data_IF_763979808693
#
_entry.id   IF_763979808693
#
_cell.length_a   1.000
_cell.length_b   1.000
_cell.length_c   1.000
_cell.angle_alpha   90.00
_cell.angle_beta   90.00
_cell.angle_gamma   90.00
#
_symmetry.space_group_name_H-M   'P 1'
#
loop_
_entity.id
_entity.type
_entity.pdbx_description
1 polymer ?
#
# COMPACT_ATOMS: atom_id res chain seq x y z
N UNK A 1 7.09 -15.97 77.35
CA UNK A 1 7.00 -15.45 75.75
C UNK A 1 5.92 -16.17 75.30
N UNK A 2 5.41 -15.27 74.10
CA UNK A 2 4.30 -14.94 73.27
C UNK A 2 4.11 -16.53 72.22
N UNK A 3 2.97 -16.48 72.25
CA UNK A 3 2.13 -17.34 70.96
C UNK A 3 1.41 -18.37 71.11
N UNK A 4 0.60 -18.73 71.24
CA UNK A 4 -1.12 -18.88 70.48
C UNK A 4 -0.94 -18.71 69.40
N UNK A 5 -2.19 -19.69 69.00
CA UNK A 5 -3.22 -19.98 68.16
C UNK A 5 -3.48 -21.24 67.25
N UNK A 6 -4.43 -22.37 67.28
CA UNK A 6 -5.30 -22.69 66.29
C UNK A 6 -5.05 -23.22 64.68
N UNK A 7 -5.28 -24.59 64.96
CA UNK A 7 -6.16 -25.34 64.24
C UNK A 7 -6.81 -24.69 63.00
N UNK A 8 -7.00 -25.85 61.95
CA UNK A 8 -8.56 -25.64 61.09
C UNK A 8 -8.68 -26.65 59.80
N UNK A 9 -8.54 -27.54 60.06
CA UNK A 9 -9.41 -27.97 58.39
C UNK A 9 -8.98 -27.66 56.94
N UNK A 10 -8.49 -28.93 56.52
CA UNK A 10 -8.99 -28.78 54.90
C UNK A 10 -9.86 -29.16 54.20
N UNK A 11 -10.69 -28.23 53.60
CA UNK A 11 -11.61 -28.79 52.47
C UNK A 11 -11.17 -28.35 50.98
N UNK A 12 -11.60 -29.34 49.75
CA UNK A 12 -10.85 -28.75 48.69
C UNK A 12 -11.79 -27.80 47.72
N UNK A 13 -11.61 -26.70 47.51
CA UNK A 13 -12.04 -26.27 46.26
C UNK A 13 -12.20 -26.37 44.85
N UNK A 14 -13.08 -26.96 44.41
CA UNK A 14 -13.18 -27.35 43.06
C UNK A 14 -13.21 -26.18 42.13
N UNK A 15 -11.98 -26.29 41.45
CA UNK A 15 -11.72 -25.20 40.05
C UNK A 15 -12.42 -25.79 39.23
N UNK A 16 -13.52 -25.03 38.70
CA UNK A 16 -14.17 -24.54 37.15
C UNK A 16 -12.99 -23.72 36.08
N UNK A 17 -12.82 -25.03 35.56
CA UNK A 17 -12.23 -24.57 34.35
C UNK A 17 -12.89 -24.13 33.37
N UNK A 18 -12.63 -22.71 32.67
CA UNK A 18 -13.42 -22.57 31.75
C UNK A 18 -13.29 -23.06 30.52
N UNK A 19 -13.68 -23.22 29.39
CA UNK A 19 -13.38 -23.74 28.31
C UNK A 19 -14.14 -22.51 27.11
N UNK A 20 -13.02 -21.59 26.69
CA UNK A 20 -13.78 -20.78 25.77
C UNK A 20 -12.36 -20.30 24.46
N UNK A 21 -12.24 -21.39 24.21
CA UNK A 21 -11.02 -21.77 22.72
C UNK A 21 -11.76 -22.20 21.54
N UNK A 22 -13.05 -21.90 20.73
CA UNK A 22 -13.25 -21.95 19.66
C UNK A 22 -13.87 -21.04 18.63
N UNK A 23 -14.15 -19.95 19.43
CA UNK A 23 -14.95 -18.88 18.31
C UNK A 23 -13.77 -17.72 17.55
N UNK A 24 -12.57 -17.38 17.72
CA UNK A 24 -11.50 -17.18 17.02
C UNK A 24 -11.10 -17.77 15.61
N UNK A 25 -10.79 -19.12 15.74
CA UNK A 25 -10.06 -19.31 14.48
C UNK A 25 -10.91 -19.37 12.92
N UNK A 26 -12.22 -19.49 13.59
CA UNK A 26 -13.26 -19.62 12.21
C UNK A 26 -13.15 -18.55 11.56
N UNK A 27 -13.17 -16.99 12.42
CA UNK A 27 -13.76 -15.56 11.64
C UNK A 27 -12.36 -15.36 10.88
N UNK A 28 -11.36 -15.79 11.41
CA UNK A 28 -10.33 -15.04 10.77
C UNK A 28 -9.71 -15.88 9.51
N UNK A 29 -10.06 -17.14 9.10
CA UNK A 29 -10.04 -17.82 7.89
C UNK A 29 -10.90 -17.50 6.98
N UNK A 30 -12.27 -16.76 7.77
CA UNK A 30 -13.77 -16.36 6.57
C UNK A 30 -12.83 -15.03 5.97
N UNK A 31 -12.65 -13.86 6.79
CA UNK A 31 -11.95 -12.56 6.49
C UNK A 31 -10.59 -13.09 5.15
N UNK A 32 -10.27 -13.49 5.61
CA UNK A 32 -9.14 -14.03 4.78
C UNK A 32 -9.28 -14.32 3.48
N UNK A 33 -10.19 -15.53 3.25
CA UNK A 33 -10.85 -16.13 1.87
C UNK A 33 -11.73 -15.06 1.35
N UNK A 34 -12.13 -14.28 2.03
CA UNK A 34 -13.23 -13.07 1.71
C UNK A 34 -12.06 -11.82 0.99
N UNK A 35 -11.22 -11.33 1.86
CA UNK A 35 -10.09 -10.63 1.50
C UNK A 35 -9.40 -11.02 0.07
N UNK A 36 -9.01 -12.19 0.06
CA UNK A 36 -8.68 -12.80 -0.80
C UNK A 36 -9.23 -12.74 -2.55
N UNK A 37 -10.46 -13.27 -2.24
CA UNK A 37 -11.41 -13.28 -3.40
C UNK A 37 -11.34 -11.44 -3.92
N UNK A 38 -11.96 -10.75 -3.27
CA UNK A 38 -12.01 -9.26 -3.12
C UNK A 38 -10.62 -8.77 -3.91
N UNK A 39 -9.33 -9.12 -3.67
CA UNK A 39 -7.82 -8.92 -4.25
C UNK A 39 -8.48 -9.54 -5.60
N UNK A 40 -8.17 -10.74 -5.87
CA UNK A 40 -7.99 -11.32 -6.77
C UNK A 40 -9.47 -10.27 -8.07
N UNK A 41 -10.59 -9.96 -7.58
CA UNK A 41 -11.43 -9.16 -8.31
C UNK A 41 -10.88 -7.51 -8.59
N UNK A 42 -10.63 -7.54 -7.76
CA UNK A 42 -9.96 -5.74 -7.98
C UNK A 42 -8.58 -6.27 -8.95
N UNK A 43 -7.63 -6.62 -9.02
CA UNK A 43 -6.24 -7.39 -9.86
C UNK A 43 -7.10 -7.49 -11.49
N UNK A 44 -8.00 -8.44 -11.40
CA UNK A 44 -8.52 -9.07 -12.94
C UNK A 44 -9.11 -7.19 -13.27
N UNK A 45 -9.76 -7.04 -12.77
CA UNK A 45 -10.68 -5.28 -13.23
C UNK A 45 -9.38 -4.49 -13.78
N UNK A 46 -8.36 -4.25 -12.74
CA UNK A 46 -7.20 -3.35 -13.12
C UNK A 46 -6.87 -3.69 -14.64
N UNK A 47 -6.57 -5.23 -14.93
CA UNK A 47 -5.72 -5.90 -15.82
C UNK A 47 -6.64 -5.74 -16.89
N UNK A 48 -8.24 -5.28 -16.64
CA UNK A 48 -8.70 -5.31 -18.13
C UNK A 48 -9.01 -3.85 -18.44
N UNK A 49 -8.52 -3.23 -17.23
CA UNK A 49 -9.01 -1.35 -17.41
C UNK A 49 -7.57 -0.40 -17.67
N UNK A 50 -6.21 -1.31 -17.78
CA UNK A 50 -5.15 -0.50 -18.18
C UNK A 50 -4.72 0.57 -18.93
N UNK A 51 -5.01 1.90 -18.27
CA UNK A 51 -4.73 2.75 -18.80
C UNK A 51 -6.08 3.15 -19.11
N UNK A 52 -7.22 3.14 -18.54
CA UNK A 52 -8.98 3.40 -18.51
C UNK A 52 -9.31 3.75 -17.56
N UNK A 53 -9.83 4.90 -17.39
CA UNK A 53 -10.27 5.66 -16.40
C UNK A 53 -11.40 6.48 -16.42
N UNK A 54 -12.34 5.60 -17.17
CA UNK A 54 -13.93 6.31 -16.86
C UNK A 54 -14.51 6.71 -15.74
N UNK A 55 -15.90 7.36 -15.51
CA UNK A 55 -16.27 7.85 -14.35
C UNK A 55 -17.10 6.67 -14.14
N UNK A 56 -17.59 5.51 -15.11
CA UNK A 56 -17.79 4.21 -14.82
C UNK A 56 -16.77 3.36 -14.15
N UNK A 57 -16.06 3.58 -14.83
CA UNK A 57 -14.80 2.76 -14.13
C UNK A 57 -14.04 3.01 -12.91
N UNK A 58 -13.92 4.44 -12.67
CA UNK A 58 -13.55 4.54 -11.81
C UNK A 58 -14.70 4.64 -10.60
N UNK A 59 -15.70 4.49 -10.51
CA UNK A 59 -16.70 3.76 -9.80
C UNK A 59 -16.81 2.04 -8.99
N UNK A 60 -16.51 1.74 -10.13
CA UNK A 60 -16.40 0.38 -10.20
C UNK A 60 -14.99 0.22 -8.98
N UNK A 61 -14.04 0.61 -9.56
CA UNK A 61 -13.02 0.33 -8.61
C UNK A 61 -12.95 1.08 -7.31
N UNK A 62 -13.67 2.20 -6.90
CA UNK A 62 -13.69 2.41 -5.69
C UNK A 62 -14.75 1.71 -4.99
N UNK A 63 -15.73 1.15 -5.43
CA UNK A 63 -16.79 0.24 -4.81
C UNK A 63 -15.55 -1.05 -4.78
N UNK A 64 -14.95 -1.49 -5.28
CA UNK A 64 -14.14 -3.09 -5.05
C UNK A 64 -13.22 -2.59 -3.84
N UNK A 65 -12.43 -1.06 -3.68
CA UNK A 65 -12.11 -0.63 -2.63
C UNK A 65 -12.72 -0.54 -1.25
N UNK A 66 -13.73 -0.18 -1.00
CA UNK A 66 -14.59 0.02 -0.44
C UNK A 66 -14.88 -1.12 0.18
N UNK A 67 -14.97 -2.26 -0.22
CA UNK A 67 -15.23 -3.44 0.36
C UNK A 67 -14.18 -4.34 0.72
N UNK A 68 -12.54 -3.91 0.26
CA UNK A 68 -10.98 -4.32 0.76
C UNK A 68 -10.71 -3.36 1.49
N UNK A 69 -10.97 -2.25 1.79
CA UNK A 69 -10.34 -1.29 2.94
C UNK A 69 -10.55 -1.64 4.10
N UNK A 70 -11.45 -2.31 4.58
CA UNK A 70 -12.18 -2.68 5.90
C UNK A 70 -11.50 -4.18 6.41
N UNK A 71 -10.93 -4.59 5.34
CA UNK A 71 -10.09 -6.19 4.93
C UNK A 71 -8.65 -6.17 5.11
N UNK A 72 -8.20 -4.74 5.63
CA UNK A 72 -6.56 -4.11 5.37
C UNK A 72 -5.61 -4.95 6.09
N UNK A 73 -5.14 -5.83 6.22
CA UNK A 73 -3.98 -6.80 6.96
C UNK A 73 -3.15 -6.13 7.95
N UNK A 74 -2.88 -4.51 7.14
CA UNK A 74 -1.68 -3.07 7.30
C UNK A 74 -2.19 -2.14 8.17
N UNK A 75 -2.59 -2.18 9.37
CA UNK A 75 -3.63 -0.81 9.90
C UNK A 75 -2.58 0.09 10.03
N UNK A 76 -1.50 -0.13 9.82
CA UNK A 76 -0.25 1.25 10.01
C UNK A 76 0.24 1.24 8.86
N UNK A 77 -0.01 1.34 7.66
CA UNK A 77 0.23 1.42 6.77
C UNK A 77 1.61 1.83 6.30
N UNK A 78 1.27 3.43 6.64
CA UNK A 78 2.53 4.33 6.26
C UNK A 78 4.19 3.68 7.04
N UNK A 79 4.14 3.39 8.44
CA UNK A 79 5.38 2.80 9.01
C UNK A 79 5.46 1.35 8.60
N UNK A 80 4.37 0.82 8.01
CA UNK A 80 4.65 -0.79 7.64
C UNK A 80 6.16 -1.22 6.87
N UNK A 81 7.29 -2.22 6.69
CA UNK A 81 8.00 -2.63 6.01
C UNK A 81 7.65 -2.61 4.78
N UNK A 82 6.81 -3.25 4.78
CA UNK A 82 5.93 -3.88 3.21
C UNK A 82 5.47 -2.23 2.15
N UNK A 83 6.02 -0.96 3.18
CA UNK A 83 5.97 0.31 2.46
C UNK A 83 7.03 0.24 1.16
N UNK A 84 7.72 0.05 1.95
CA UNK A 84 9.92 -0.15 1.33
C UNK A 84 9.73 -1.42 0.28
N UNK A 85 9.67 -1.13 -0.98
CA UNK A 85 9.71 -1.84 -1.99
C UNK A 85 9.79 -1.20 -3.25
N UNK A 86 9.75 -2.54 -4.52
CA UNK A 86 9.80 -1.86 -5.83
C UNK A 86 7.95 -2.16 -6.12
N UNK A 87 7.06 -1.14 -6.34
CA UNK A 87 5.82 -1.73 -6.89
C UNK A 87 5.18 -1.20 -8.05
N UNK A 88 5.01 -2.32 -8.83
CA UNK A 88 4.15 -2.35 -10.41
C UNK A 88 2.99 -1.45 -10.50
N UNK A 89 2.82 -0.31 -10.81
CA UNK A 89 1.10 0.01 -11.46
C UNK A 89 0.35 -1.18 -11.84
N UNK A 90 -0.57 -1.22 -11.58
CA UNK A 90 -1.84 -1.94 -12.59
C UNK A 90 -2.92 -0.93 -12.73
N UNK A 91 -2.91 -0.20 -12.34
CA UNK A 91 -4.46 0.86 -12.29
C UNK A 91 -4.12 2.44 -11.59
N UNK A 92 -4.67 3.12 -12.53
CA UNK A 92 -4.59 4.44 -11.92
C UNK A 92 -5.94 5.39 -12.48
N UNK A 93 -6.18 6.46 -11.18
CA UNK A 93 -7.21 7.65 -12.38
C UNK A 93 -6.06 8.76 -12.35
N UNK A 94 -5.18 8.85 -11.65
CA UNK A 94 -4.14 10.16 -12.64
C UNK A 94 -3.79 10.02 -14.22
N UNK A 95 -4.44 11.12 -14.92
CA UNK A 95 -4.54 11.65 -16.20
C UNK A 95 -3.11 11.68 -17.14
N UNK A 96 -2.21 12.28 -16.50
CA UNK A 96 -0.73 12.54 -16.81
C UNK A 96 -0.25 10.75 -17.11
N UNK A 97 -0.10 9.61 -16.14
CA UNK A 97 -0.12 8.62 -16.08
C UNK A 97 -0.43 7.75 -17.02
N UNK A 98 -2.20 7.85 -17.41
CA UNK A 98 -2.76 7.21 -18.13
C UNK A 98 -2.77 7.59 -19.59
N UNK A 99 -2.03 9.11 -19.78
CA UNK A 99 -1.64 9.63 -20.95
C UNK A 99 -0.34 8.89 -21.42
N UNK A 100 0.69 8.02 -20.56
CA UNK A 100 1.49 7.41 -21.23
C UNK A 100 1.37 5.84 -21.28
N UNK A 101 0.45 5.80 -21.03
CA UNK A 101 0.01 3.82 -21.02
C UNK A 101 -1.35 3.84 -22.35
N UNK A 102 -2.33 4.75 -22.46
CA UNK A 102 -3.15 4.80 -23.43
C UNK A 102 -2.46 5.57 -24.94
N UNK A 103 -0.94 6.33 -25.00
CA UNK A 103 -0.65 6.62 -26.55
C UNK A 103 0.23 5.50 -26.22
N UNK A 104 0.89 4.19 -25.63
CA UNK A 104 1.73 3.21 -25.95
C UNK A 104 3.27 3.65 -25.92
N UNK A 105 3.61 5.01 -25.01
CA UNK A 105 5.04 5.01 -24.90
C UNK A 105 5.51 4.47 -23.73
N UNK A 106 4.56 4.02 -23.03
CA UNK A 106 5.41 3.19 -21.91
C UNK A 106 4.01 1.81 -21.73
N UNK A 107 4.81 0.63 -21.13
CA UNK A 107 3.67 -0.43 -20.69
C UNK A 107 4.35 -0.68 -19.35
N UNK A 108 5.41 -0.08 -18.74
CA UNK A 108 5.83 -0.41 -17.86
C UNK A 108 5.96 0.81 -16.63
N UNK A 109 5.46 0.94 -15.60
CA UNK A 109 5.58 2.29 -14.73
C UNK A 109 5.43 1.51 -13.10
N UNK A 110 6.71 1.75 -12.68
CA UNK A 110 6.64 1.42 -11.15
C UNK A 110 6.93 2.11 -10.11
N UNK A 111 7.11 2.18 -8.82
CA UNK A 111 7.11 3.32 -7.73
C UNK A 111 8.06 2.56 -6.60
N UNK A 112 9.44 2.78 -6.63
CA UNK A 112 10.51 2.77 -5.43
C UNK A 112 10.31 3.06 -4.26
N UNK A 113 9.99 2.57 -3.34
CA UNK A 113 10.48 3.09 -1.95
C UNK A 113 11.40 2.45 -1.16
N UNK A 114 12.44 3.03 -0.62
CA UNK A 114 13.75 2.24 -0.11
C UNK A 114 14.21 3.07 1.12
N UNK A 115 14.60 2.05 2.04
CA UNK A 115 15.47 3.20 3.30
C UNK A 115 16.12 3.91 2.54
N UNK A 116 16.36 5.33 3.54
CA UNK A 116 17.16 6.07 2.66
C UNK A 116 18.25 6.92 4.05
N UNK A 117 19.36 7.63 3.69
CA UNK A 117 19.75 7.93 4.94
C UNK A 117 19.29 8.82 5.95
N UNK A 118 18.96 9.33 7.34
CA UNK A 118 19.10 10.27 7.86
C UNK A 118 17.54 10.12 8.52
N UNK A 119 16.61 8.51 8.31
CA UNK A 119 15.28 8.57 8.34
C UNK A 119 14.10 8.87 7.75
N UNK A 120 14.56 9.63 6.52
CA UNK A 120 13.56 10.03 5.19
C UNK A 120 13.42 8.46 4.65
N UNK A 121 12.76 7.96 3.75
CA UNK A 121 12.86 7.05 2.93
C UNK A 121 12.93 7.43 1.72
N UNK A 122 13.99 6.98 0.07
CA UNK A 122 13.66 7.59 -0.60
C UNK A 122 12.91 7.37 -1.48
N UNK A 123 12.17 7.38 -2.68
CA UNK A 123 11.35 7.60 -3.67
C UNK A 123 11.65 7.83 -4.91
N UNK A 124 10.93 6.88 -5.66
CA UNK A 124 11.46 7.23 -7.06
C UNK A 124 10.28 6.36 -7.54
N UNK A 125 9.51 7.41 -8.70
CA UNK A 125 8.54 6.77 -9.84
C UNK A 125 9.27 6.66 -11.30
N UNK A 126 9.32 5.65 -11.41
CA UNK A 126 9.49 5.73 -13.09
C UNK A 126 8.93 4.81 -14.34
N UNK A 127 8.48 5.67 -15.13
CA UNK A 127 8.11 5.18 -16.69
C UNK A 127 8.90 5.23 -17.42
N UNK A 128 9.02 3.95 -17.50
CA UNK A 128 10.31 3.29 -18.86
C UNK A 128 9.52 3.46 -20.12
N UNK A 129 9.67 3.81 -20.85
CA UNK A 129 9.38 4.13 -22.33
C UNK A 129 9.52 2.43 -23.16
N UNK A 130 8.65 2.60 -24.50
CA UNK A 130 8.75 1.21 -25.16
C UNK A 130 9.90 1.66 -26.05
N UNK A 131 10.34 2.18 -26.37
CA UNK A 131 11.07 2.83 -27.38
C UNK A 131 12.65 2.99 -26.86
N UNK A 132 12.68 2.52 -25.03
CA UNK A 132 14.00 2.93 -24.50
C UNK A 132 13.83 4.63 -23.95
N UNK A 133 14.94 5.03 -23.01
CA UNK A 133 15.04 5.77 -22.31
C UNK A 133 13.36 5.75 -20.83
N UNK A 134 13.42 6.56 -20.34
CA UNK A 134 12.27 6.90 -19.03
C UNK A 134 11.79 8.38 -18.67
N UNK A 135 10.76 8.27 -18.29
CA UNK A 135 10.61 9.86 -17.41
C UNK A 135 10.49 9.83 -15.89
N UNK A 136 11.55 9.65 -14.76
CA UNK A 136 11.69 9.25 -13.41
C UNK A 136 11.15 10.87 -12.62
N UNK A 137 10.53 10.77 -11.97
CA UNK A 137 10.77 11.55 -10.29
C UNK A 137 11.17 10.80 -8.80
N UNK A 138 12.11 11.56 -8.09
CA UNK A 138 13.05 11.16 -7.55
C UNK A 138 13.11 12.04 -6.33
N UNK A 139 12.54 11.80 -4.90
CA UNK A 139 12.32 12.55 -3.54
C UNK A 139 12.65 11.61 -2.74
N UNK A 140 11.65 12.11 -1.76
CA UNK A 140 11.78 11.41 -0.18
C UNK A 140 9.89 11.30 0.20
N UNK A 141 10.23 10.33 1.13
CA UNK A 141 9.08 9.84 1.45
C UNK A 141 8.85 10.40 3.10
N UNK A 142 8.37 10.62 4.28
CA UNK A 142 8.03 11.10 5.46
C UNK A 142 6.87 10.19 5.99
N UNK A 143 6.89 9.59 6.93
CA UNK A 143 5.37 9.38 7.47
C UNK A 143 5.41 10.01 8.28
N UNK A 144 4.06 10.99 9.11
CA UNK A 144 3.30 11.27 9.78
C UNK A 144 3.02 10.58 11.13
N UNK A 145 3.65 10.68 11.98
CA UNK A 145 3.81 10.44 13.68
C UNK A 145 2.14 9.87 14.14
N UNK A 146 1.28 10.87 13.48
CA UNK A 146 -0.27 11.27 13.74
C UNK A 146 -1.00 10.08 12.86
N UNK A 147 -0.32 9.81 11.44
CA UNK A 147 -1.60 9.92 11.02
C UNK A 147 -0.88 8.25 10.30
N UNK A 148 -1.77 6.78 10.45
CA UNK A 148 -1.38 5.72 10.47
C UNK A 148 -1.41 5.65 9.39
N UNK A 149 -2.09 6.19 8.04
CA UNK A 149 -2.19 5.64 6.52
C UNK A 149 -1.10 6.77 5.66
N UNK A 150 -0.78 8.04 6.28
CA UNK A 150 -0.39 9.21 5.39
C UNK A 150 1.15 9.16 5.82
N UNK A 151 1.47 9.23 4.43
CA UNK A 151 3.17 9.39 3.87
C UNK A 151 2.74 10.62 3.09
N UNK A 152 3.67 11.66 3.35
CA UNK A 152 4.27 12.79 2.51
C UNK A 152 5.23 12.39 1.92
N UNK A 153 5.50 13.20 0.47
CA UNK A 153 6.60 13.34 -0.13
C UNK A 153 7.03 14.45 -0.97
N UNK A 154 8.27 14.39 -1.14
CA UNK A 154 8.25 15.71 -2.08
C UNK A 154 9.68 15.29 -2.90
N UNK A 155 9.49 15.35 -4.33
CA UNK A 155 10.20 15.14 -5.39
C UNK A 155 11.26 16.32 -5.49
N UNK A 156 12.17 15.60 -5.54
CA UNK A 156 13.83 16.76 -6.02
C UNK A 156 14.01 16.98 -6.78
N UNK A 157 14.15 15.90 -7.88
CA UNK A 157 14.59 15.82 -9.09
C UNK A 157 13.28 14.95 -9.98
N UNK A 158 13.63 15.63 -11.25
CA UNK A 158 12.72 15.26 -12.31
C UNK A 158 13.61 14.46 -13.57
N UNK A 159 14.09 13.54 -14.40
CA UNK A 159 14.97 13.01 -15.22
C UNK A 159 13.98 12.50 -16.58
N UNK A 160 14.23 13.05 -17.74
CA UNK A 160 13.54 12.52 -18.83
C UNK A 160 14.66 12.28 -19.79
N UNK A 161 14.64 10.99 -19.71
CA UNK A 161 16.16 10.18 -20.53
C UNK A 161 15.27 9.39 -22.39
N UNK A 162 15.74 10.47 -23.09
CA UNK A 162 15.29 10.06 -24.75
C UNK A 162 16.03 9.28 -25.21
N UNK A 163 16.63 8.05 -24.57
CA UNK A 163 17.53 7.20 -25.13
C UNK A 163 18.96 8.22 -26.24
N UNK A 164 18.80 7.94 -27.66
CA UNK A 164 19.83 8.37 -28.15
C UNK A 164 19.72 9.92 -28.65
N UNK A 165 18.75 10.67 -27.88
CA UNK A 165 18.15 12.24 -28.35
C UNK A 165 19.30 12.46 -26.94
N UNK A 166 19.57 12.09 -25.84
CA UNK A 166 20.33 12.34 -24.56
C UNK A 166 19.55 12.25 -23.36
N UNK A 167 19.81 12.87 -22.35
CA UNK A 167 19.05 13.17 -20.96
C UNK A 167 18.84 14.19 -20.19
N UNK A 168 17.73 14.45 -20.00
CA UNK A 168 17.67 15.84 -19.15
C UNK A 168 16.91 16.26 -18.09
N UNK A 169 17.67 17.01 -17.03
CA UNK A 169 17.09 16.74 -15.73
C UNK A 169 16.35 18.46 -15.65
N UNK A 170 15.44 18.11 -14.71
CA UNK A 170 14.05 19.11 -14.12
C UNK A 170 14.43 19.95 -12.99
N UNK A 171 14.26 21.11 -12.68
CA UNK A 171 14.22 21.37 -11.22
C UNK A 171 12.93 20.60 -10.26
N UNK A 172 12.48 20.73 -9.34
CA UNK A 172 12.15 20.07 -8.35
C UNK A 172 10.30 19.81 -8.82
N UNK A 173 10.00 18.88 -9.13
CA UNK A 173 8.46 18.57 -9.24
C UNK A 173 7.55 18.03 -8.32
N UNK A 174 7.25 19.41 -7.43
CA UNK A 174 6.15 18.77 -6.58
C UNK A 174 6.22 17.90 -5.14
N UNK A 175 5.13 18.73 -4.08
CA UNK A 175 5.23 17.68 -2.80
C UNK A 175 3.52 17.45 -2.61
N UNK A 176 3.55 16.47 -1.58
CA UNK A 176 2.01 15.93 -1.59
C UNK A 176 1.89 14.89 -0.51
N UNK A 177 0.88 14.15 -0.70
CA UNK A 177 0.70 12.73 -0.01
C UNK A 177 -0.41 11.89 -0.01
N UNK A 178 0.01 10.66 0.35
CA UNK A 178 -1.08 9.37 -0.21
C UNK A 178 -1.11 8.80 0.95
N UNK A 179 -2.41 8.21 1.11
CA UNK A 179 -2.94 7.42 1.91
C UNK A 179 -2.50 6.08 1.55
N UNK A 180 -2.14 5.43 2.06
CA UNK A 180 -1.75 4.13 2.07
C UNK A 180 -3.07 3.46 2.52
N UNK A 181 -4.46 2.94 1.84
CA UNK A 181 -5.73 2.62 2.27
C UNK A 181 -5.89 0.96 2.78
N UNK A 182 -5.07 0.44 1.66
CA UNK A 182 -5.16 -1.20 1.70
C UNK A 182 -3.21 -1.41 1.43
N UNK A 183 -2.75 -1.92 2.21
CA UNK A 183 -1.03 -2.79 2.45
C UNK A 183 -1.33 -4.25 2.80
N UNK A 184 -0.61 -4.75 2.24
CA UNK A 184 0.06 -6.78 1.84
C UNK A 184 0.76 -6.73 1.61
N UNK A 185 1.71 -8.30 1.32
CA UNK A 185 2.96 -8.63 0.49
C UNK A 185 2.85 -8.31 -0.61
N UNK A 186 1.69 -8.30 -1.51
CA UNK A 186 1.25 -8.15 -2.80
C UNK A 186 0.77 -7.17 -3.54
N UNK A 187 -0.19 -6.51 -2.72
CA UNK A 187 -1.15 -5.33 -3.04
C UNK A 187 -1.01 -4.59 -2.40
N UNK A 188 -0.49 -3.19 -2.80
CA UNK A 188 -0.77 -1.66 -2.45
C UNK A 188 -1.95 -0.77 -3.05
N UNK A 189 -2.79 -0.20 -2.43
CA UNK A 189 -3.86 0.53 -2.75
C UNK A 189 -3.46 2.06 -1.98
N UNK A 190 -3.34 3.17 -2.78
CA UNK A 190 -2.86 4.56 -2.33
C UNK A 190 -3.70 5.74 -2.85
N UNK A 191 -4.58 6.02 -2.06
CA UNK A 191 -5.31 7.60 -2.45
C UNK A 191 -4.80 9.13 -2.12
N UNK A 192 -4.09 10.07 -3.11
CA UNK A 192 -3.35 10.70 -3.17
C UNK A 192 -3.87 12.27 -2.48
N UNK A 193 -3.17 13.22 -2.73
CA UNK A 193 -3.71 14.72 -2.01
C UNK A 193 -4.39 15.34 -3.07
N UNK A 194 -4.57 14.92 -4.51
CA UNK A 194 -5.46 15.12 -5.59
C UNK A 194 -6.51 13.77 -5.70
N UNK A 195 -7.01 13.39 -4.84
CA UNK A 195 -8.04 12.28 -5.09
C UNK A 195 -7.64 11.34 -6.39
N UNK A 196 -6.41 10.89 -6.41
CA UNK A 196 -6.10 10.10 -7.71
C UNK A 196 -6.06 8.43 -6.48
N UNK A 197 -6.18 7.86 -7.55
CA UNK A 197 -6.23 6.49 -6.74
C UNK A 197 -4.92 5.46 -7.63
N UNK A 198 -4.24 4.82 -6.83
CA UNK A 198 -2.75 3.98 -7.58
C UNK A 198 -3.34 2.91 -7.08
N UNK A 199 -3.45 1.86 -7.85
CA UNK A 199 -3.60 0.37 -7.44
C UNK A 199 -2.15 -0.26 -7.88
N UNK A 200 -1.09 -0.86 -7.10
CA UNK A 200 0.05 -1.05 -7.34
C UNK A 200 0.26 -2.90 -7.51
N UNK A 201 1.09 -3.91 -7.50
CA UNK A 201 1.15 -4.55 -7.22
C UNK A 201 2.71 -4.96 -6.58
N UNK A 202 3.48 -5.55 -5.78
CA UNK A 202 4.91 -5.91 -5.42
C UNK A 202 5.61 -6.40 -6.59
N UNK A 203 7.06 -6.40 -6.67
CA UNK A 203 7.65 -6.64 -7.76
C UNK A 203 8.43 -7.61 -7.06
N UNK A 204 8.45 -8.24 -5.70
CA UNK A 204 9.13 -8.97 -5.01
C UNK A 204 7.93 -9.91 -4.85
N UNK A 205 8.40 -11.17 -5.13
CA UNK A 205 7.79 -12.80 -5.18
C UNK A 205 8.04 -13.24 -3.72
#
# INVERSE_FOLDING_TARGET
MKHTLLMLMLIPIQAAVAVAATTTGFNFNNSQRKRDALKQNLICACREKEGLCTPQIRRDIESMIGQLAPLNPTSNSARSPLLKREWKLRWTSEKEINLFLTNGWSNDISQTIIEGNGGASKLQNNISFVRGGFFSVAGEVNTDSELRLRTNFEFREATLDLARWGRYRFPPVGKGWFDTIYLDSSLRIDTNSRGDILICESCEN
#
